data_IF_982841707885
#
_entry.id   IF_982841707885
#
_cell.length_a   1.000
_cell.length_b   1.000
_cell.length_c   1.000
_cell.angle_alpha   90.00
_cell.angle_beta   90.00
_cell.angle_gamma   90.00
#
_symmetry.space_group_name_H-M   'P 1'
#
loop_
_entity.id
_entity.type
_entity.pdbx_description
1 polymer ?
#
# COMPACT_ATOMS: atom_id res chain seq x y z
N UNK A 1 37.77 6.25 9.52
CA UNK A 1 36.75 4.94 8.85
C UNK A 1 36.50 4.32 10.24
N UNK A 2 34.69 4.16 10.77
CA UNK A 2 34.27 3.35 11.65
C UNK A 2 32.73 3.48 10.68
N UNK A 3 33.26 1.95 10.30
CA UNK A 3 31.21 1.98 9.85
C UNK A 3 30.49 1.47 10.79
N UNK A 4 29.48 2.08 10.62
CA UNK A 4 28.63 2.35 11.18
C UNK A 4 27.62 1.01 10.76
N UNK A 5 27.34 -0.18 11.55
CA UNK A 5 26.47 -1.63 11.35
C UNK A 5 25.48 -0.99 10.74
N UNK A 6 25.02 -0.80 9.79
CA UNK A 6 23.33 -0.84 9.03
C UNK A 6 22.76 -2.63 9.43
N UNK A 7 21.93 -2.07 10.11
CA UNK A 7 21.18 -3.51 10.78
C UNK A 7 20.54 -4.26 9.41
N UNK A 8 21.10 -5.34 9.18
CA UNK A 8 20.69 -6.41 7.83
C UNK A 8 19.28 -6.66 8.08
N UNK A 9 18.27 -6.13 7.41
CA UNK A 9 16.78 -6.80 6.88
C UNK A 9 15.89 -6.76 7.84
N UNK A 10 15.56 -6.31 8.60
CA UNK A 10 13.79 -5.99 9.24
C UNK A 10 13.17 -5.52 7.89
N UNK A 11 12.86 -6.23 6.94
CA UNK A 11 12.02 -5.85 5.87
C UNK A 11 11.19 -7.00 6.42
N UNK A 12 10.22 -5.83 7.46
CA UNK A 12 9.11 -6.69 7.93
C UNK A 12 8.65 -7.10 6.98
N UNK A 13 7.85 -8.67 6.73
CA UNK A 13 7.15 -9.71 5.80
C UNK A 13 5.94 -8.43 5.67
N UNK A 14 5.34 -7.75 4.62
CA UNK A 14 3.76 -7.20 4.62
C UNK A 14 3.81 -5.58 5.14
N UNK A 15 5.29 -4.86 5.13
CA UNK A 15 5.12 -3.41 4.21
C UNK A 15 5.13 -3.78 2.92
N UNK A 16 4.17 -3.15 2.42
CA UNK A 16 4.40 -2.34 0.48
C UNK A 16 5.00 -0.86 0.73
N UNK A 17 5.88 -1.06 -0.52
CA UNK A 17 6.85 0.19 -0.67
C UNK A 17 6.30 0.67 -2.11
N UNK A 18 6.26 1.64 -2.09
CA UNK A 18 6.07 2.37 -3.96
C UNK A 18 6.65 3.14 -3.69
N UNK A 19 7.89 2.93 -4.70
CA UNK A 19 8.73 4.41 -5.13
C UNK A 19 7.87 5.47 -5.98
N UNK A 20 8.29 6.34 -5.79
CA UNK A 20 7.19 7.67 -6.33
C UNK A 20 9.03 8.46 -6.18
N UNK A 21 9.62 9.17 -7.68
CA UNK A 21 10.20 9.53 -8.54
C UNK A 21 11.70 9.37 -6.89
N UNK A 22 12.58 10.48 -6.47
CA UNK A 22 13.17 9.98 -5.17
C UNK A 22 12.90 9.79 -4.02
N UNK A 23 11.62 9.44 -3.83
CA UNK A 23 11.23 8.84 -2.39
C UNK A 23 10.42 7.95 -2.89
N UNK A 24 10.98 6.81 -1.53
CA UNK A 24 9.97 5.69 -1.40
C UNK A 24 8.43 6.03 -0.09
N UNK A 25 7.33 5.37 -0.36
CA UNK A 25 6.27 5.45 0.67
C UNK A 25 5.82 4.12 0.96
N UNK A 26 5.68 4.07 2.38
CA UNK A 26 4.89 2.72 2.60
C UNK A 26 3.19 2.80 2.37
N UNK A 27 2.99 1.97 1.71
CA UNK A 27 1.19 2.14 2.00
C UNK A 27 0.87 0.74 2.91
N UNK A 28 0.25 1.28 3.72
CA UNK A 28 -0.52 0.91 4.56
C UNK A 28 -1.80 0.78 4.78
N UNK A 29 -2.55 -0.45 3.82
CA UNK A 29 -3.93 -0.41 3.35
C UNK A 29 -4.94 -0.81 4.75
N UNK A 30 -4.84 -0.26 5.67
CA UNK A 30 -6.22 -0.47 6.68
C UNK A 30 -7.66 -0.14 6.44
N UNK A 31 -7.94 -0.27 7.00
CA UNK A 31 -9.70 -0.09 6.75
C UNK A 31 -10.06 1.34 6.38
N UNK A 32 -9.61 2.09 7.33
CA UNK A 32 -10.27 3.44 7.20
C UNK A 32 -9.50 4.23 5.92
N UNK A 33 -8.56 3.49 5.40
CA UNK A 33 -7.93 3.92 4.43
C UNK A 33 -8.53 3.23 2.67
N UNK A 34 -8.88 2.28 3.18
CA UNK A 34 -10.00 1.58 2.05
C UNK A 34 -10.95 2.39 1.84
N UNK A 35 -11.70 2.25 3.17
CA UNK A 35 -13.30 3.05 3.14
C UNK A 35 -13.20 4.07 2.45
N UNK A 36 -11.97 5.04 2.67
CA UNK A 36 -11.94 6.16 2.26
C UNK A 36 -11.57 6.44 0.70
N UNK A 37 -10.81 5.36 0.17
CA UNK A 37 -10.32 5.08 -1.31
C UNK A 37 -11.46 4.97 -1.87
N UNK A 38 -12.31 3.55 -1.12
CA UNK A 38 -13.72 3.53 -1.63
C UNK A 38 -14.74 4.68 -2.00
N UNK A 39 -14.94 5.41 -1.05
CA UNK A 39 -15.86 6.50 -1.17
C UNK A 39 -15.48 7.36 -2.02
N UNK A 40 -14.21 7.65 -2.14
CA UNK A 40 -13.46 8.83 -2.98
C UNK A 40 -13.65 8.64 -4.64
N UNK A 41 -13.34 6.97 -4.69
CA UNK A 41 -13.57 6.43 -6.25
C UNK A 41 -14.99 5.99 -6.77
N UNK A 42 -15.76 5.53 -5.73
CA UNK A 42 -17.25 4.87 -6.19
C UNK A 42 -16.78 3.50 -6.08
N UNK A 43 -15.84 3.16 -6.14
CA UNK A 43 -15.38 2.05 -6.21
C UNK A 43 -15.13 0.64 -5.40
N UNK A 44 -15.85 -0.52 -5.07
CA UNK A 44 -15.47 -1.02 -3.70
C UNK A 44 -14.34 -2.02 -3.88
N UNK A 45 -13.42 -2.17 -2.88
CA UNK A 45 -12.13 -2.85 -2.33
C UNK A 45 -11.99 -3.83 -3.65
N UNK A 46 -12.73 -4.69 -3.97
CA UNK A 46 -12.80 -5.95 -4.89
C UNK A 46 -12.36 -5.48 -6.27
N UNK A 47 -13.31 -4.25 -6.53
CA UNK A 47 -13.31 -3.72 -7.97
C UNK A 47 -12.23 -3.12 -8.17
N UNK A 48 -11.74 -2.52 -6.97
CA UNK A 48 -10.29 -1.69 -6.79
C UNK A 48 -8.99 -2.52 -7.65
N UNK A 49 -9.06 -4.04 -6.81
CA UNK A 49 -8.46 -4.88 -6.78
C UNK A 49 -8.21 -5.08 -8.43
N UNK A 50 -9.59 -5.69 -8.98
CA UNK A 50 -9.49 -6.02 -10.35
C UNK A 50 -8.75 -4.81 -11.46
N UNK A 51 -9.32 -4.14 -10.71
CA UNK A 51 -8.92 -2.52 -11.97
C UNK A 51 -7.28 -2.79 -11.94
N UNK A 52 -6.79 -2.94 -10.52
CA UNK A 52 -5.11 -2.71 -10.79
C UNK A 52 -4.40 -3.97 -11.25
N UNK A 53 -5.06 -5.38 -11.31
CA UNK A 53 -4.54 -6.53 -11.93
C UNK A 53 -4.43 -6.29 -13.50
N UNK A 54 -5.93 -5.34 -13.86
CA UNK A 54 -6.21 -5.70 -15.42
C UNK A 54 -5.49 -4.10 -16.05
N UNK A 55 -4.86 -3.37 -15.36
CA UNK A 55 -4.15 -2.28 -15.76
C UNK A 55 -5.10 -1.09 -15.91
N UNK A 56 -6.35 -1.60 -15.95
CA UNK A 56 -7.38 -0.09 -16.13
C UNK A 56 -7.72 1.11 -15.06
N UNK A 57 -7.06 1.06 -13.80
CA UNK A 57 -6.65 1.94 -12.90
C UNK A 57 -6.55 3.02 -13.47
N UNK A 58 -7.48 4.34 -13.45
CA UNK A 58 -7.03 5.53 -13.94
C UNK A 58 -6.09 6.16 -13.10
N UNK A 59 -5.34 7.58 -13.59
CA UNK A 59 -4.39 8.14 -12.67
C UNK A 59 -5.15 8.30 -11.47
N UNK A 60 -6.43 9.06 -11.53
CA UNK A 60 -7.09 9.44 -10.97
C UNK A 60 -7.18 8.68 -9.48
N UNK A 61 -8.06 7.77 -10.12
CA UNK A 61 -8.15 6.19 -8.83
C UNK A 61 -6.07 6.27 -8.37
N UNK A 62 -5.47 5.78 -9.30
CA UNK A 62 -4.21 5.75 -8.71
C UNK A 62 -3.59 6.44 -7.48
N UNK A 63 -3.98 7.80 -8.13
CA UNK A 63 -3.24 8.94 -6.82
C UNK A 63 -4.10 8.66 -5.55
N UNK A 64 -5.76 8.78 -5.75
CA UNK A 64 -6.94 8.67 -4.43
C UNK A 64 -6.34 7.29 -3.51
N UNK A 65 -5.85 5.67 -4.42
CA UNK A 65 -5.63 4.29 -3.71
C UNK A 65 -4.20 4.82 -2.95
N UNK A 66 -3.54 5.26 -3.81
CA UNK A 66 -1.82 5.33 -2.91
C UNK A 66 -2.08 6.46 -1.95
N UNK A 67 -2.59 7.64 -2.12
CA UNK A 67 -2.75 8.66 -1.50
C UNK A 67 -3.15 7.87 -0.05
N UNK A 68 -4.18 7.58 0.19
CA UNK A 68 -4.73 7.23 1.30
C UNK A 68 -4.01 6.05 1.67
N UNK A 69 -3.50 5.50 1.38
CA UNK A 69 -2.77 4.29 1.93
C UNK A 69 -1.00 4.86 2.48
N UNK A 70 -0.61 5.83 1.88
CA UNK A 70 0.43 6.41 2.00
C UNK A 70 0.17 7.06 3.40
N UNK A 71 -0.49 8.08 3.54
CA UNK A 71 -1.24 8.70 4.51
C UNK A 71 -1.18 7.88 6.04
N UNK A 72 -2.40 6.68 5.51
CA UNK A 72 -2.32 6.08 6.71
C UNK A 72 -0.64 5.45 6.92
N UNK A 73 0.01 4.96 6.18
CA UNK A 73 1.25 4.59 6.69
C UNK A 73 2.54 5.80 7.37
N UNK A 74 2.20 7.10 6.82
CA UNK A 74 2.80 7.65 7.19
C UNK A 74 3.30 7.94 8.99
N UNK A 75 4.35 8.38 9.29
CA UNK A 75 5.47 8.40 10.25
C UNK A 75 5.57 9.91 10.30
N UNK A 76 5.24 11.01 9.78
CA UNK A 76 5.89 12.04 9.63
C UNK A 76 4.61 13.05 8.78
N UNK A 77 4.22 14.39 9.01
CA UNK A 77 3.31 15.38 9.02
C UNK A 77 3.48 15.35 7.79
N UNK A 78 4.29 15.53 6.75
CA UNK A 78 4.50 15.69 5.47
C UNK A 78 3.98 14.95 4.66
N UNK A 79 4.42 13.57 4.79
CA UNK A 79 3.70 11.86 4.26
C UNK A 79 2.36 12.16 4.87
N UNK A 80 1.75 12.36 6.32
CA UNK A 80 0.25 12.68 5.98
C UNK A 80 -0.15 13.68 5.07
N UNK A 81 0.33 14.36 5.26
CA UNK A 81 -0.52 15.89 4.01
C UNK A 81 -0.54 15.42 2.63
N UNK A 82 0.37 14.27 1.84
CA UNK A 82 0.56 14.23 0.83
C UNK A 82 -1.36 14.37 -0.14
N UNK A 83 -0.64 15.08 -1.48
CA UNK A 83 -1.92 14.96 -1.94
C UNK A 83 -2.36 14.17 -2.86
N UNK A 84 -3.80 13.96 -3.45
CA UNK A 84 -3.76 13.01 -4.61
C UNK A 84 -4.01 12.93 -6.24
N UNK A 85 -3.66 14.06 -6.11
CA UNK A 85 -3.27 14.11 -7.66
C UNK A 85 -1.74 14.57 -7.61
N UNK A 86 -0.92 15.24 -6.69
CA UNK A 86 0.44 15.40 -7.15
C UNK A 86 1.00 13.60 -6.94
N UNK A 87 0.43 12.59 -6.37
CA UNK A 87 0.96 11.22 -6.14
C UNK A 87 0.79 10.67 -7.74
N UNK A 88 -0.31 10.90 -7.94
CA UNK A 88 -1.23 10.63 -9.37
C UNK A 88 -0.23 10.80 -10.57
N UNK A 89 0.49 12.23 -10.46
CA UNK A 89 1.66 12.77 -11.31
C UNK A 89 2.49 12.02 -11.41
N UNK A 90 2.97 11.47 -9.63
CA UNK A 90 4.32 10.79 -9.52
C UNK A 90 4.51 9.53 -9.93
N UNK A 91 3.28 8.90 -9.83
CA UNK A 91 3.17 7.39 -10.35
C UNK A 91 3.21 7.17 -11.90
N UNK A 92 2.50 8.28 -12.76
CA UNK A 92 2.56 8.20 -13.72
C UNK A 92 4.24 8.90 -14.49
N UNK A 93 5.52 9.75 -13.96
CA UNK A 93 6.27 10.17 -13.75
C UNK A 93 7.23 8.68 -13.52
N UNK A 94 6.59 7.65 -12.76
CA UNK A 94 7.44 6.90 -12.31
C UNK A 94 7.22 5.26 -13.00
N UNK A 95 6.31 5.24 -13.94
CA UNK A 95 5.75 3.98 -14.67
C UNK A 95 4.70 3.47 -14.16
N UNK A 96 3.66 3.75 -14.88
CA UNK A 96 1.80 2.75 -14.54
C UNK A 96 2.37 1.38 -13.96
N UNK A 97 3.19 0.54 -15.02
CA UNK A 97 2.89 -0.80 -14.75
C UNK A 97 3.40 -0.90 -13.22
N UNK A 98 4.64 -0.65 -13.38
CA UNK A 98 5.29 -0.89 -11.65
C UNK A 98 4.42 -0.04 -10.35
N UNK A 99 3.53 0.86 -10.83
CA UNK A 99 2.70 1.62 -9.54
C UNK A 99 1.27 0.72 -9.63
N UNK A 100 0.95 0.09 -10.67
CA UNK A 100 0.14 -0.93 -10.90
C UNK A 100 0.05 -2.13 -10.00
N UNK A 101 1.35 -2.66 -10.11
CA UNK A 101 1.83 -3.39 -9.66
C UNK A 101 1.76 -3.99 -8.09
N UNK A 102 2.12 -3.17 -8.04
CA UNK A 102 2.49 -2.34 -5.84
C UNK A 102 1.15 -2.24 -5.34
N UNK A 103 0.03 -1.49 -6.02
CA UNK A 103 -0.92 -1.35 -5.90
C UNK A 103 -1.90 -2.64 -5.93
N UNK A 104 -1.81 -3.50 -6.92
CA UNK A 104 -2.67 -4.95 -6.53
C UNK A 104 -1.95 -5.84 -5.75
N UNK A 105 -0.91 -5.27 -5.62
CA UNK A 105 -0.21 -6.71 -4.12
C UNK A 105 -0.86 -5.96 -3.02
N UNK A 106 -0.60 -4.44 -2.94
CA UNK A 106 -1.51 -4.17 -1.32
C UNK A 106 -3.35 -3.98 -1.24
N UNK A 107 -3.96 -3.86 -2.49
CA UNK A 107 -5.20 -4.45 -2.77
C UNK A 107 -5.34 -5.81 -2.40
N UNK A 108 -4.64 -6.51 -2.67
CA UNK A 108 -5.14 -8.34 -2.54
C UNK A 108 -4.52 -8.45 -1.16
N UNK A 109 -3.70 -7.87 -0.44
CA UNK A 109 -3.05 -8.09 0.96
C UNK A 109 -4.18 -7.56 1.90
N UNK A 110 -4.92 -6.74 1.59
CA UNK A 110 -6.15 -5.86 2.09
C UNK A 110 -7.56 -6.87 1.83
N UNK A 111 -7.90 -7.45 0.63
CA UNK A 111 -8.92 -8.09 0.10
C UNK A 111 -9.19 -9.92 1.28
N UNK A 112 -7.82 -10.32 1.32
CA UNK A 112 -7.79 -11.39 1.30
C UNK A 112 -7.57 -11.26 2.72
N UNK A 113 -8.12 -10.73 3.88
CA UNK A 113 -7.71 -10.38 5.36
C UNK A 113 -6.78 -10.67 6.03
N UNK A 114 -5.55 -10.39 5.24
CA UNK A 114 -4.29 -10.65 6.14
C UNK A 114 -3.73 -9.44 6.52
N UNK A 115 -4.38 -8.57 6.77
CA UNK A 115 -4.26 -7.24 7.78
C UNK A 115 -5.26 -7.09 8.56
N UNK A 116 -5.10 -6.49 9.71
CA UNK A 116 -5.72 -5.96 11.27
C UNK A 116 -6.40 -4.88 10.08
N UNK A 117 -7.42 -4.16 11.26
CA UNK A 117 -8.33 -3.13 10.72
C UNK A 117 -7.23 -2.09 10.34
N UNK A 118 -5.92 -2.00 11.51
CA UNK A 118 -5.32 -0.64 11.51
C UNK A 118 -4.40 -1.06 10.20
N UNK A 119 -4.16 -1.97 9.24
CA UNK A 119 -3.59 -2.13 8.42
C UNK A 119 -2.07 -2.83 8.79
N UNK A 120 -1.77 -3.36 9.95
CA UNK A 120 -0.78 -4.10 10.16
C UNK A 120 -0.83 -5.36 9.62
N UNK A 121 0.26 -6.20 9.40
CA UNK A 121 0.11 -7.83 9.20
C UNK A 121 -0.68 -8.41 10.16
N UNK A 122 -1.68 -9.66 9.80
CA UNK A 122 -2.08 -10.55 10.62
C UNK A 122 -1.00 -11.19 10.68
N UNK A 123 -0.86 -11.99 11.89
CA UNK A 123 -0.22 -13.16 12.48
C UNK A 123 -0.03 -14.50 11.17
N UNK A 124 0.23 -15.35 10.79
CA UNK A 124 -0.20 -16.78 10.74
C UNK A 124 -0.46 -17.13 11.24
N UNK A 125 -1.87 -17.78 11.49
CA UNK A 125 -2.18 -18.88 13.05
C UNK A 125 -0.61 -20.33 12.18
N UNK A 126 -0.09 -20.22 13.25
CA UNK A 126 0.93 -21.21 13.18
C UNK A 126 -0.04 -22.79 14.06
N UNK A 127 -0.26 -23.86 12.82
CA UNK A 127 -1.00 -24.81 13.00
C UNK A 127 -0.15 -25.82 13.72
N UNK A 128 -0.02 -25.46 15.97
CA UNK A 128 0.71 -26.29 16.23
C UNK A 128 -0.72 -27.19 16.64
N UNK A 129 -1.32 -27.89 16.14
CA UNK A 129 -2.73 -28.70 16.61
C UNK A 129 -2.49 -29.83 15.63
N UNK A 130 -2.45 -31.09 15.08
CA UNK A 130 -2.52 -32.01 16.56
C UNK A 130 -1.44 -32.74 16.48
N UNK A 131 -0.28 -33.30 17.34
CA UNK A 131 0.14 -33.97 17.33
C UNK A 131 -0.19 -34.70 18.70
N UNK A 132 -1.06 -35.78 18.52
CA UNK A 132 -1.60 -36.62 19.76
C UNK A 132 -2.37 -37.80 19.75
#
# INVERSE_FOLDING_TARGET
>A
MTKGAEKPGANARGEHRLPLGRKSYILRPSFAAIEAAEEKTGQSLIRLMQLAHSGEMTLRQIGIVAGEMIRAGATDELTASVDDERIGQLAFEAGLPTVMGRLAVALTDAASGGRTAAGEPKAVASDSATAS
#
